data_IF_166716387515
#
_entry.id   IF_166716387515
#
_cell.length_a   1.000
_cell.length_b   1.000
_cell.length_c   1.000
_cell.angle_alpha   90.00
_cell.angle_beta   90.00
_cell.angle_gamma   90.00
#
_symmetry.space_group_name_H-M   'P 1'
#
loop_
_entity.id
_entity.type
_entity.pdbx_description
1 polymer ?
#
# COMPACT_ATOMS: atom_id res chain seq x y z
N UNK A 1 -27.27 16.28 16.76
CA UNK A 1 -27.44 17.35 17.26
C UNK A 1 -28.38 18.14 16.37
N UNK A 2 -29.09 18.33 16.34
CA UNK A 2 -30.23 19.65 15.51
C UNK A 2 -30.13 20.68 15.45
N UNK A 3 -29.77 21.05 15.00
CA UNK A 3 -29.52 22.75 14.54
C UNK A 3 -30.87 23.38 14.48
N UNK A 4 -31.88 22.41 13.94
CA UNK A 4 -33.17 23.33 13.48
C UNK A 4 -34.19 23.50 15.21
N UNK A 5 -33.90 22.91 15.80
CA UNK A 5 -33.94 23.23 17.37
C UNK A 5 -33.38 23.91 18.00
N UNK A 6 -32.70 25.05 17.74
CA UNK A 6 -32.46 26.31 18.38
C UNK A 6 -32.74 27.33 17.94
N UNK A 7 -33.54 27.81 16.67
CA UNK A 7 -34.07 28.98 16.41
C UNK A 7 -35.68 28.84 16.73
N UNK A 8 -36.38 28.11 17.38
CA UNK A 8 -37.77 28.28 17.85
C UNK A 8 -38.35 29.10 18.94
N UNK A 9 -37.17 29.26 19.63
CA UNK A 9 -37.66 30.32 20.90
C UNK A 9 -37.37 31.92 21.40
N UNK A 10 -37.82 32.76 19.91
CA UNK A 10 -37.98 33.72 20.36
C UNK A 10 -39.19 34.46 20.14
N UNK A 11 -39.66 34.54 21.13
CA UNK A 11 -41.23 35.09 21.33
C UNK A 11 -41.49 36.52 20.63
N UNK A 12 -41.64 36.50 19.65
CA UNK A 12 -42.10 37.89 18.40
C UNK A 12 -43.24 38.92 19.54
N UNK A 13 -42.51 39.61 20.15
CA UNK A 13 -43.44 41.09 20.59
C UNK A 13 -43.46 41.44 19.29
N UNK A 14 -44.72 40.76 18.85
CA UNK A 14 -44.79 41.89 17.61
C UNK A 14 -45.81 42.69 17.40
N UNK A 15 -45.27 43.87 18.13
CA UNK A 15 -45.78 45.04 18.03
C UNK A 15 -46.41 45.46 16.94
N UNK A 16 -48.03 45.21 16.68
CA UNK A 16 -48.60 45.23 15.69
C UNK A 16 -48.67 46.86 15.48
N UNK A 17 -47.98 47.56 14.24
CA UNK A 17 -48.45 49.32 13.74
C UNK A 17 -49.05 49.87 13.36
N UNK A 18 -50.33 49.35 13.60
CA UNK A 18 -52.23 49.43 13.40
C UNK A 18 -52.53 50.30 14.21
N UNK A 19 -51.87 49.49 15.66
CA UNK A 19 -52.48 49.87 17.23
C UNK A 19 -52.16 50.96 17.41
N UNK A 20 -50.90 51.26 17.26
CA UNK A 20 -49.69 52.66 17.55
C UNK A 20 -50.61 53.77 17.35
N UNK A 21 -50.93 53.62 15.85
CA UNK A 21 -51.73 55.16 14.99
C UNK A 21 -53.18 55.14 15.44
N UNK A 22 -53.26 54.39 15.84
CA UNK A 22 -54.89 54.67 16.22
C UNK A 22 -54.81 55.73 17.76
N UNK A 23 -54.25 55.08 18.61
CA UNK A 23 -53.81 55.72 19.88
C UNK A 23 -53.31 57.09 19.77
N UNK A 24 -52.11 57.16 18.71
CA UNK A 24 -51.61 58.07 18.35
C UNK A 24 -52.63 59.11 18.18
N UNK A 25 -53.64 59.38 17.31
CA UNK A 25 -54.44 60.41 16.80
C UNK A 25 -55.79 60.19 17.75
N UNK A 26 -56.31 59.19 18.71
CA UNK A 26 -57.05 59.38 19.72
C UNK A 26 -56.52 60.49 20.72
N UNK A 27 -55.27 60.41 21.31
CA UNK A 27 -54.55 61.36 22.39
C UNK A 27 -54.53 62.47 21.44
N UNK A 28 -54.37 62.71 20.41
CA UNK A 28 -53.97 64.15 19.45
C UNK A 28 -55.72 64.65 19.51
N UNK A 29 -56.55 64.00 19.32
CA UNK A 29 -58.14 64.24 19.49
C UNK A 29 -58.68 64.75 21.16
N UNK A 30 -58.20 63.97 21.59
CA UNK A 30 -58.60 63.99 23.23
C UNK A 30 -57.70 65.57 23.84
N UNK A 31 -56.64 65.65 23.12
CA UNK A 31 -56.21 67.30 23.40
C UNK A 31 -57.01 68.03 23.13
N UNK A 32 -57.46 68.18 21.94
CA UNK A 32 -58.08 69.33 21.42
C UNK A 32 -59.79 69.25 21.59
N UNK A 33 -60.64 67.85 22.13
CA UNK A 33 -61.27 68.00 22.46
C UNK A 33 -61.53 68.44 24.22
N UNK A 34 -60.67 68.15 24.40
CA UNK A 34 -60.40 69.00 26.28
C UNK A 34 -60.38 70.43 26.09
N UNK A 35 -59.47 71.36 25.20
CA UNK A 35 -59.05 72.54 25.00
C UNK A 35 -60.53 72.83 24.20
N UNK A 36 -61.37 72.23 23.51
CA UNK A 36 -62.86 72.60 22.79
C UNK A 36 -63.87 72.76 24.14
N UNK A 37 -64.01 71.83 25.13
CA UNK A 37 -64.57 71.42 25.84
C UNK A 37 -64.05 73.09 26.89
N UNK A 38 -63.20 73.18 27.41
CA UNK A 38 -62.35 74.36 28.62
C UNK A 38 -63.22 75.79 27.36
N UNK A 39 -63.06 75.71 26.40
CA UNK A 39 -63.68 77.27 25.53
C UNK A 39 -64.97 77.51 25.66
N UNK A 40 -65.78 75.96 25.58
CA UNK A 40 -67.58 76.31 25.58
C UNK A 40 -67.67 76.47 27.25
N UNK A 41 -67.18 76.28 28.32
CA UNK A 41 -67.28 76.56 29.16
C UNK A 41 -67.13 77.81 29.63
N UNK A 42 -66.76 78.30 29.05
CA UNK A 42 -66.32 80.29 29.54
C UNK A 42 -65.08 79.90 29.84
N UNK A 43 -63.72 79.34 29.94
CA UNK A 43 -62.27 79.35 30.13
C UNK A 43 -61.70 80.00 29.58
N UNK A 44 -61.30 81.42 29.99
CA UNK A 44 -60.71 82.14 29.23
C UNK A 44 -58.54 81.51 29.35
N UNK A 45 -58.19 81.51 27.93
CA UNK A 45 -57.08 81.26 28.17
C UNK A 45 -55.90 81.94 28.62
N UNK A 46 -55.87 83.03 29.09
CA UNK A 46 -54.75 83.77 30.29
C UNK A 46 -55.36 83.59 31.71
N UNK A 47 -56.48 82.73 32.14
CA UNK A 47 -56.42 82.49 33.45
C UNK A 47 -55.21 81.17 33.71
N UNK A 48 -55.11 81.01 34.77
CA UNK A 48 -54.26 79.52 35.47
C UNK A 48 -54.56 78.36 35.06
N UNK A 49 -56.04 78.14 34.92
CA UNK A 49 -57.13 77.08 34.34
C UNK A 49 -56.54 76.98 32.64
N UNK A 50 -57.37 77.84 32.25
CA UNK A 50 -56.72 77.69 30.82
C UNK A 50 -55.13 77.34 30.36
N UNK A 51 -54.52 78.31 31.13
CA UNK A 51 -53.04 77.66 30.82
C UNK A 51 -52.47 76.51 31.41
N UNK A 52 -53.45 76.19 32.08
CA UNK A 52 -53.07 74.23 32.44
C UNK A 52 -53.62 73.87 31.95
N UNK A 53 -54.76 74.04 31.22
CA UNK A 53 -55.34 73.05 29.58
C UNK A 53 -54.13 73.00 28.28
N UNK A 54 -54.20 74.55 28.50
CA UNK A 54 -52.88 74.43 27.01
C UNK A 54 -51.57 73.67 26.88
N UNK A 55 -51.30 73.92 28.23
CA UNK A 55 -50.15 73.03 28.33
C UNK A 55 -50.40 71.48 28.70
N UNK A 56 -51.29 71.01 29.00
CA UNK A 56 -52.14 69.29 28.60
C UNK A 56 -51.70 69.02 26.99
N UNK A 57 -52.54 69.59 26.78
CA UNK A 57 -52.55 69.60 25.01
C UNK A 57 -51.16 69.56 24.53
N UNK A 58 -50.73 70.57 24.77
CA UNK A 58 -49.04 70.51 24.49
C UNK A 58 -48.36 69.27 24.58
N UNK A 59 -48.30 69.02 26.02
CA UNK A 59 -47.76 67.45 26.44
C UNK A 59 -48.32 66.57 25.77
N UNK A 60 -49.34 66.17 25.58
CA UNK A 60 -50.20 65.02 24.61
C UNK A 60 -49.72 65.37 23.33
N UNK A 61 -49.56 66.43 22.85
CA UNK A 61 -49.04 66.75 21.36
C UNK A 61 -47.77 66.42 21.05
N UNK A 62 -46.50 66.28 22.11
CA UNK A 62 -45.32 66.64 22.22
C UNK A 62 -44.98 64.93 22.50
N UNK A 63 -46.15 64.26 23.34
CA UNK A 63 -45.80 63.05 23.54
C UNK A 63 -46.07 61.90 22.03
N UNK A 64 -47.45 62.56 21.05
CA UNK A 64 -48.01 61.72 20.33
C UNK A 64 -46.77 61.87 19.30
N UNK A 65 -45.90 62.59 19.30
CA UNK A 65 -44.69 63.18 18.12
C UNK A 65 -43.68 62.24 18.82
N UNK A 66 -43.37 62.24 19.76
CA UNK A 66 -42.47 60.94 20.73
C UNK A 66 -42.53 59.88 20.34
N UNK A 67 -43.57 59.58 20.33
CA UNK A 67 -44.58 58.09 19.89
C UNK A 67 -43.88 57.59 18.89
N UNK A 68 -44.77 58.22 17.88
CA UNK A 68 -44.88 58.09 16.35
C UNK A 68 -42.64 57.94 15.78
N UNK A 69 -42.24 58.59 16.27
CA UNK A 69 -40.91 58.97 16.22
C UNK A 69 -39.95 57.79 16.70
N UNK A 70 -40.61 57.28 17.80
CA UNK A 70 -40.00 56.09 18.49
C UNK A 70 -40.34 54.91 17.34
N UNK A 71 -41.69 54.88 17.35
CA UNK A 71 -42.08 53.77 16.39
C UNK A 71 -41.91 53.81 14.73
N UNK A 72 -40.97 55.06 14.09
CA UNK A 72 -40.08 54.58 12.72
C UNK A 72 -39.01 54.23 13.06
N UNK A 73 -38.39 54.71 13.70
CA UNK A 73 -37.24 54.05 14.61
C UNK A 73 -37.13 52.67 14.58
N UNK A 74 -38.00 52.16 15.62
CA UNK A 74 -38.19 51.07 15.48
C UNK A 74 -38.27 50.05 14.53
N UNK A 75 -38.91 50.68 13.60
CA UNK A 75 -39.52 49.97 12.65
C UNK A 75 -37.92 49.51 11.84
N UNK A 76 -37.27 50.75 11.68
CA UNK A 76 -35.92 50.55 10.96
C UNK A 76 -35.00 50.03 11.52
N UNK A 77 -35.19 50.00 12.90
CA UNK A 77 -34.31 49.08 13.73
C UNK A 77 -34.82 47.31 13.16
N UNK A 78 -35.86 47.25 13.10
CA UNK A 78 -36.68 45.64 12.72
C UNK A 78 -35.97 45.58 11.36
N UNK A 79 -36.28 46.49 10.26
CA UNK A 79 -35.48 45.91 9.05
C UNK A 79 -34.21 45.72 9.08
N UNK A 80 -33.45 46.56 9.98
CA UNK A 80 -32.22 46.24 10.09
C UNK A 80 -31.65 44.96 10.50
N UNK A 81 -32.30 44.53 11.41
CA UNK A 81 -32.20 42.93 12.12
C UNK A 81 -32.61 42.09 11.23
N UNK A 82 -33.59 42.26 10.58
CA UNK A 82 -34.46 41.11 9.69
C UNK A 82 -32.93 41.31 8.48
N UNK A 83 -32.58 41.87 7.80
CA UNK A 83 -31.30 41.99 7.24
C UNK A 83 -30.04 41.89 7.48
N UNK A 84 -29.37 41.86 8.43
CA UNK A 84 -28.61 41.10 9.54
C UNK A 84 -28.50 39.37 10.16
N UNK A 85 -29.47 39.23 9.99
CA UNK A 85 -30.41 37.60 10.49
C UNK A 85 -30.07 37.24 8.71
N UNK A 86 -30.79 37.75 8.06
CA UNK A 86 -30.55 37.17 6.77
C UNK A 86 -28.86 36.92 6.22
N UNK A 87 -28.60 37.86 6.10
CA UNK A 87 -26.97 38.15 5.58
C UNK A 87 -26.08 36.96 6.44
N UNK A 88 -26.51 36.79 8.11
CA UNK A 88 -25.85 35.81 9.28
C UNK A 88 -26.42 34.72 8.58
N UNK A 89 -27.16 34.51 7.95
CA UNK A 89 -27.42 33.01 7.46
C UNK A 89 -26.93 32.51 6.32
N UNK A 90 -27.00 33.46 5.37
CA UNK A 90 -26.11 33.39 3.80
C UNK A 90 -24.60 32.70 4.27
N UNK A 91 -24.13 33.51 5.13
CA UNK A 91 -22.90 33.36 5.64
C UNK A 91 -22.85 32.20 6.30
N UNK A 92 -23.63 31.44 6.98
CA UNK A 92 -23.39 30.49 7.59
C UNK A 92 -23.49 29.38 6.85
N UNK A 93 -24.68 29.48 5.44
CA UNK A 93 -25.16 28.57 4.75
C UNK A 93 -23.91 28.56 3.53
N UNK A 94 -22.93 29.56 3.18
CA UNK A 94 -21.56 29.46 2.65
C UNK A 94 -20.75 28.47 3.59
N UNK A 95 -20.35 29.07 4.46
CA UNK A 95 -19.57 28.45 5.40
C UNK A 95 -19.56 27.36 5.79
N UNK A 96 -20.85 26.51 5.62
CA UNK A 96 -21.07 25.33 5.54
C UNK A 96 -21.20 24.28 4.19
N UNK A 97 -21.01 25.15 3.38
CA UNK A 97 -21.05 24.74 1.58
C UNK A 97 -19.00 24.67 1.41
N UNK A 98 -18.48 25.64 1.95
CA UNK A 98 -16.54 25.69 2.34
C UNK A 98 -16.28 24.51 3.08
N UNK A 99 -16.86 23.90 4.41
CA UNK A 99 -16.19 23.15 4.72
C UNK A 99 -16.95 21.61 4.18
N UNK A 100 -17.68 21.41 3.61
CA UNK A 100 -18.10 20.29 2.99
C UNK A 100 -17.33 19.96 1.45
N UNK A 101 -16.68 21.12 1.26
CA UNK A 101 -15.83 21.18 0.11
C UNK A 101 -14.30 20.67 0.10
N UNK A 102 -13.88 21.61 1.82
CA UNK A 102 -12.45 21.29 2.44
C UNK A 102 -12.73 19.65 2.64
N UNK A 103 -13.63 19.13 3.65
CA UNK A 103 -13.73 17.84 3.93
C UNK A 103 -13.64 16.84 2.47
N UNK A 104 -14.68 16.97 1.64
CA UNK A 104 -13.91 15.93 -0.40
C UNK A 104 -12.88 16.44 -0.27
N UNK A 105 -12.34 17.46 -0.58
CA UNK A 105 -10.35 17.57 -0.82
C UNK A 105 -9.89 16.89 0.03
N UNK A 106 -9.88 16.94 1.36
CA UNK A 106 -9.36 16.33 2.50
C UNK A 106 -9.47 14.63 2.38
N UNK A 107 -10.37 14.17 1.73
CA UNK A 107 -10.51 12.68 1.57
C UNK A 107 -9.80 12.36 0.33
N UNK A 108 -10.25 13.14 -0.89
CA UNK A 108 -9.57 13.38 -1.97
C UNK A 108 -8.40 13.08 -1.90
N UNK A 109 -7.33 13.82 -0.87
CA UNK A 109 -6.15 13.70 -0.47
C UNK A 109 -6.08 12.71 -0.23
N UNK A 110 -6.94 12.25 0.87
CA UNK A 110 -6.26 10.79 1.76
C UNK A 110 -5.87 9.62 0.86
N UNK A 111 -7.43 9.52 -0.30
CA UNK A 111 -7.29 8.45 -0.93
C UNK A 111 -6.20 8.26 -2.08
N UNK A 112 -5.66 9.49 -2.64
CA UNK A 112 -4.16 9.94 -3.56
C UNK A 112 -3.04 9.47 -2.30
N UNK A 113 -2.87 9.51 -1.49
CA UNK A 113 -1.97 9.76 -0.36
C UNK A 113 -1.49 8.10 -0.11
N UNK A 114 -2.56 7.30 0.41
CA UNK A 114 -3.27 5.97 0.48
C UNK A 114 -2.25 5.30 -1.25
N UNK A 115 -3.04 5.54 -2.17
CA UNK A 115 -2.84 5.27 -2.97
C UNK A 115 -1.43 5.12 -3.49
N UNK A 116 -0.45 6.36 -3.25
CA UNK A 116 0.73 6.46 -3.11
C UNK A 116 1.94 5.58 -2.23
N UNK A 117 1.35 5.53 -1.16
CA UNK A 117 1.82 4.87 -0.23
C UNK A 117 2.11 3.17 -0.23
N UNK A 118 1.16 2.46 -0.84
CA UNK A 118 1.24 1.47 -1.31
C UNK A 118 1.87 1.35 -2.71
N UNK A 119 1.88 2.32 -3.36
CA UNK A 119 3.12 2.65 -5.08
C UNK A 119 4.47 2.07 -4.05
N UNK A 120 4.88 3.36 -3.61
CA UNK A 120 5.92 3.34 -2.74
C UNK A 120 6.67 2.12 -2.19
N UNK A 121 5.58 1.25 -1.27
CA UNK A 121 5.70 0.11 -0.20
C UNK A 121 6.06 -0.83 -1.29
N UNK A 122 5.48 -1.41 -2.57
CA UNK A 122 5.73 -1.75 -3.71
C UNK A 122 7.20 -1.78 -4.14
N UNK A 123 7.24 -0.98 -4.44
CA UNK A 123 8.56 -0.09 -4.96
C UNK A 123 9.91 -0.54 -4.53
N UNK A 124 9.76 -0.15 -2.91
CA UNK A 124 10.36 -0.50 -1.88
C UNK A 124 11.05 -2.13 -1.79
N UNK A 125 10.00 -2.96 -1.86
CA UNK A 125 10.20 -3.99 -1.98
C UNK A 125 11.22 -4.69 -3.44
N UNK A 126 10.45 -3.89 -4.43
CA UNK A 126 10.89 -4.54 -5.54
C UNK A 126 12.80 -4.19 -5.56
N UNK A 127 13.43 -2.56 -5.45
CA UNK A 127 14.49 -2.12 -4.74
C UNK A 127 15.38 -3.22 -3.72
N UNK A 128 14.50 -3.74 -3.12
CA UNK A 128 15.09 -4.54 -1.41
C UNK A 128 15.46 -6.26 -2.21
N UNK A 129 14.80 -6.72 -3.22
CA UNK A 129 15.32 -8.06 -3.64
C UNK A 129 16.05 -7.60 -4.55
N UNK A 130 16.11 -6.75 -5.11
CA UNK A 130 17.00 -6.54 -6.20
C UNK A 130 18.72 -6.47 -5.27
N UNK A 131 18.65 -4.92 -4.38
CA UNK A 131 19.85 -5.21 -3.28
C UNK A 131 20.35 -6.44 -3.05
N UNK A 132 19.17 -7.66 -2.80
CA UNK A 132 19.74 -9.11 -2.08
C UNK A 132 20.17 -9.64 -2.99
N UNK A 133 19.78 -9.97 -4.05
CA UNK A 133 20.15 -10.39 -5.51
C UNK A 133 21.58 -10.38 -5.85
N UNK A 134 21.77 -8.65 -5.56
CA UNK A 134 22.91 -8.62 -6.30
C UNK A 134 24.41 -8.62 -5.28
N UNK A 135 23.50 -8.34 -3.70
CA UNK A 135 24.71 -8.73 -2.77
C UNK A 135 24.84 -10.29 -2.80
N UNK A 136 23.99 -10.96 -3.38
CA UNK A 136 24.25 -13.01 -2.84
C UNK A 136 25.45 -12.65 -4.45
N UNK A 137 24.93 -12.07 -5.16
CA UNK A 137 25.82 -12.13 -6.53
C UNK A 137 27.12 -11.71 -6.15
N UNK A 138 27.53 -10.98 -5.53
CA UNK A 138 28.61 -10.46 -4.91
C UNK A 138 29.37 -11.44 -3.61
N UNK A 139 28.54 -11.73 -3.12
CA UNK A 139 29.09 -12.93 -2.04
C UNK A 139 29.36 -13.86 -2.57
N UNK A 140 28.63 -14.37 -3.38
CA UNK A 140 29.32 -15.78 -4.08
C UNK A 140 30.14 -15.50 -4.75
N UNK A 141 30.53 -14.42 -5.63
CA UNK A 141 31.55 -14.16 -6.27
C UNK A 141 32.94 -14.18 -5.81
N UNK A 142 32.65 -13.53 -4.38
CA UNK A 142 33.82 -12.74 -3.36
C UNK A 142 34.13 -14.13 -2.75
N UNK A 143 33.37 -14.63 -2.35
CA UNK A 143 33.77 -16.79 -1.93
C UNK A 143 34.13 -16.91 -2.92
N UNK A 144 33.67 -17.47 -3.69
CA UNK A 144 34.39 -18.20 -4.70
C UNK A 144 35.79 -17.65 -5.68
N UNK A 145 35.71 -16.81 -5.78
CA UNK A 145 37.41 -15.63 -5.52
C UNK A 145 38.33 -15.94 -4.06
N UNK A 146 37.90 -15.35 -3.22
CA UNK A 146 38.35 -15.97 -1.96
C UNK A 146 39.00 -17.73 -2.09
N UNK A 147 37.89 -18.38 -2.18
CA UNK A 147 37.85 -20.00 -2.34
C UNK A 147 39.20 -20.32 -3.41
N UNK A 148 38.86 -19.54 -4.46
CA UNK A 148 39.90 -20.01 -5.32
C UNK A 148 41.41 -19.63 -5.03
N UNK A 149 41.37 -18.28 -4.78
CA UNK A 149 42.63 -17.75 -4.41
C UNK A 149 43.30 -18.56 -3.11
N UNK A 150 42.66 -19.37 -1.89
CA UNK A 150 42.93 -19.95 -1.19
C UNK A 150 43.51 -21.14 -1.46
N UNK A 151 42.64 -22.01 -2.86
CA UNK A 151 42.94 -23.67 -3.36
C UNK A 151 44.41 -23.22 -3.75
N UNK A 152 44.55 -21.42 -4.90
CA UNK A 152 45.72 -21.64 -5.55
C UNK A 152 46.89 -21.12 -4.91
N UNK A 153 46.54 -20.70 -3.56
CA UNK A 153 47.47 -20.68 -2.66
C UNK A 153 48.07 -21.91 -1.73
N UNK A 154 47.38 -22.60 -2.22
CA UNK A 154 47.84 -23.73 -1.21
C UNK A 154 47.95 -25.40 -2.31
N UNK A 155 48.29 -24.42 -3.51
CA UNK A 155 48.77 -25.28 -4.42
C UNK A 155 50.44 -24.88 -4.50
N UNK A 156 51.05 -25.62 -3.89
CA UNK A 156 52.56 -25.49 -4.20
C UNK A 156 52.93 -25.90 -5.20
N UNK A 157 54.09 -24.65 -5.57
CA UNK A 157 54.72 -25.13 -7.01
C UNK A 157 55.68 -26.41 -7.21
N UNK A 158 54.90 -27.50 -6.84
CA UNK A 158 55.31 -28.70 -7.16
C UNK A 158 54.60 -29.35 -8.29
N UNK A 159 53.50 -28.68 -8.77
CA UNK A 159 53.30 -29.66 -9.73
C UNK A 159 53.56 -30.29 -10.64
N UNK A 160 54.85 -30.09 -11.75
CA UNK A 160 55.04 -30.52 -12.78
C UNK A 160 55.36 -32.46 -12.36
N UNK A 161 56.50 -32.38 -11.03
CA UNK A 161 56.99 -34.17 -10.41
C UNK A 161 55.74 -34.70 -10.32
N UNK A 162 54.82 -34.07 -9.77
CA UNK A 162 53.69 -34.43 -9.09
C UNK A 162 52.38 -35.53 -9.88
N UNK A 163 52.54 -34.48 -11.38
CA UNK A 163 51.38 -34.90 -11.97
C UNK A 163 52.20 -36.08 -13.33
N UNK A 164 53.48 -35.87 -13.18
CA UNK A 164 54.55 -37.06 -14.39
C UNK A 164 54.39 -38.40 -13.38
N UNK A 165 54.65 -38.54 -12.28
CA UNK A 165 54.42 -39.73 -11.07
C UNK A 165 52.59 -40.75 -11.66
N UNK A 166 52.39 -39.70 -11.42
CA UNK A 166 50.79 -39.83 -11.47
C UNK A 166 50.35 -40.69 -12.69
N UNK A 167 51.08 -40.39 -13.91
CA UNK A 167 51.17 -40.64 -15.50
C UNK A 167 51.76 -41.80 -15.27
N UNK A 168 53.06 -41.87 -14.48
CA UNK A 168 53.19 -43.34 -14.47
C UNK A 168 52.90 -44.35 -13.76
N UNK A 169 52.36 -44.46 -13.33
CA UNK A 169 51.44 -45.05 -12.75
C UNK A 169 50.13 -45.80 -13.67
N UNK A 170 49.42 -45.02 -14.39
CA UNK A 170 48.81 -45.53 -15.05
C UNK A 170 49.44 -46.15 -16.54
N UNK A 171 50.14 -45.80 -16.91
CA UNK A 171 50.98 -46.37 -18.32
C UNK A 171 51.71 -47.83 -17.74
N UNK A 172 52.35 -47.75 -16.39
CA UNK A 172 52.49 -49.12 -15.50
C UNK A 172 51.54 -50.25 -16.11
N UNK A 173 50.57 -50.07 -15.36
CA UNK A 173 48.98 -50.74 -15.20
C UNK A 173 48.76 -51.42 -16.72
N UNK A 174 48.49 -50.07 -17.63
CA UNK A 174 48.06 -50.65 -18.80
C UNK A 174 49.31 -51.34 -19.39
N UNK A 175 50.47 -51.28 -19.33
CA UNK A 175 51.61 -51.96 -20.24
C UNK A 175 51.98 -53.60 -19.56
N UNK A 176 51.28 -53.57 -17.69
CA UNK A 176 51.80 -55.32 -17.07
C UNK A 176 49.95 -55.81 -17.38
N UNK A 177 48.53 -55.03 -18.24
CA UNK A 177 47.75 -55.09 -18.18
C UNK A 177 47.91 -56.00 -19.85
N UNK A 178 48.76 -55.48 -20.68
CA UNK A 178 49.15 -55.90 -22.19
C UNK A 178 50.03 -56.66 -22.24
N UNK A 179 51.16 -57.01 -21.52
CA UNK A 179 52.30 -57.86 -21.28
C UNK A 179 51.02 -59.48 -20.74
N UNK A 180 49.88 -59.20 -19.75
CA UNK A 180 49.68 -59.96 -19.12
C UNK A 180 48.85 -60.93 -20.61
N UNK A 181 48.32 -60.45 -21.10
CA UNK A 181 47.37 -60.70 -22.22
C UNK A 181 48.21 -61.52 -23.32
N UNK A 182 48.94 -60.70 -23.57
CA UNK A 182 50.19 -61.66 -24.47
C UNK A 182 50.60 -63.02 -23.70
N UNK A 183 50.84 -62.96 -23.04
CA UNK A 183 51.09 -64.05 -21.52
C UNK A 183 49.93 -65.12 -21.75
N UNK A 184 48.96 -64.74 -21.52
CA UNK A 184 47.57 -65.88 -21.31
C UNK A 184 47.32 -65.92 -22.78
N UNK A 185 48.01 -65.04 -23.99
CA UNK A 185 47.60 -65.66 -25.70
C UNK A 185 48.73 -66.70 -25.66
N UNK A 186 50.04 -66.18 -24.93
CA UNK A 186 51.07 -67.53 -25.37
C UNK A 186 50.70 -68.78 -24.95
N UNK A 187 50.31 -69.01 -23.77
CA UNK A 187 50.43 -70.18 -22.71
C UNK A 187 49.12 -70.91 -23.20
N UNK A 188 48.06 -70.63 -23.96
CA UNK A 188 46.48 -70.91 -23.89
C UNK A 188 46.81 -72.09 -24.89
N UNK A 189 47.68 -71.67 -25.95
CA UNK A 189 47.66 -72.74 -27.54
C UNK A 189 49.06 -73.72 -26.47
N UNK A 190 49.76 -73.19 -25.64
CA UNK A 190 50.60 -74.90 -25.03
C UNK A 190 49.87 -75.33 -24.36
N UNK A 191 48.40 -75.06 -23.16
CA UNK A 191 47.87 -75.82 -22.53
C UNK A 191 46.37 -76.42 -23.50
N UNK A 192 46.43 -76.06 -24.64
CA UNK A 192 45.18 -76.66 -25.52
C UNK A 192 45.45 -77.40 -26.32
N UNK A 193 46.93 -77.60 -26.95
CA UNK A 193 47.42 -78.50 -28.10
C UNK A 193 48.26 -79.33 -26.68
N UNK A 194 48.09 -79.48 -25.63
CA UNK A 194 48.88 -80.28 -24.62
C UNK A 194 48.58 -81.99 -25.27
N UNK A 195 47.06 -82.10 -24.96
CA UNK A 195 46.49 -83.55 -25.01
C UNK A 195 47.05 -83.86 -26.29
N UNK A 196 46.78 -83.06 -27.94
CA UNK A 196 47.12 -83.68 -29.01
C UNK A 196 48.93 -84.14 -29.13
N UNK A 197 49.77 -83.49 -28.38
CA UNK A 197 50.93 -83.26 -28.07
C UNK A 197 51.26 -84.69 -27.95
N UNK A 198 50.68 -85.04 -26.24
CA UNK A 198 50.88 -86.10 -25.15
C UNK A 198 50.66 -87.49 -26.54
N UNK A 199 49.19 -87.40 -26.67
CA UNK A 199 48.71 -88.45 -27.76
C UNK A 199 49.72 -88.58 -28.82
N UNK A 200 50.08 -87.93 -29.74
CA UNK A 200 51.27 -87.99 -30.59
C UNK A 200 52.49 -88.37 -30.10
N UNK A 201 53.07 -87.99 -29.05
CA UNK A 201 54.13 -88.67 -28.21
C UNK A 201 54.17 -90.25 -28.03
N UNK A 202 52.87 -90.90 -27.24
CA UNK A 202 51.99 -92.05 -26.79
C UNK A 202 52.08 -92.67 -28.61
N UNK A 203 51.35 -92.09 -29.62
CA UNK A 203 51.46 -92.99 -30.87
C UNK A 203 52.62 -93.31 -31.30
N UNK A 204 53.79 -92.46 -31.11
CA UNK A 204 55.17 -93.08 -31.40
C UNK A 204 55.61 -93.53 -31.08
N UNK A 205 55.12 -94.12 -29.78
CA UNK A 205 56.26 -94.81 -28.82
C UNK A 205 55.36 -96.14 -28.75
N UNK A 206 54.27 -96.30 -29.18
CA UNK A 206 53.25 -97.65 -29.18
C UNK A 206 52.46 -97.65 -30.28
N UNK A 207 53.80 -98.14 -31.52
CA UNK A 207 52.82 -98.43 -32.94
C UNK A 207 52.47 -100.45 -32.96
N UNK A 208 51.29 -100.28 -33.25
CA UNK A 208 50.99 -101.83 -33.92
C UNK A 208 50.96 -101.59 -35.35
N UNK A 209 51.68 -102.75 -35.96
CA UNK A 209 52.30 -103.06 -37.49
C UNK A 209 50.95 -104.01 -37.29
N UNK A 210 49.95 -103.91 -38.32
CA UNK A 210 49.34 -104.94 -38.97
C UNK A 210 50.09 -105.67 -39.79
N UNK A 211 50.00 -106.70 -39.94
CA UNK A 211 50.88 -107.64 -40.49
C UNK A 211 49.83 -107.90 -42.09
N UNK A 212 48.59 -107.56 -41.87
CA UNK A 212 47.83 -107.74 -43.39
C UNK A 212 48.02 -106.78 -43.93
N UNK A 213 47.49 -105.41 -43.47
CA UNK A 213 47.74 -104.23 -44.27
C UNK A 213 48.69 -103.04 -44.52
N UNK A 214 49.33 -103.16 -43.81
CA UNK A 214 51.00 -102.70 -43.79
C UNK A 214 50.64 -100.97 -42.99
N UNK A 215 49.36 -101.04 -42.74
CA UNK A 215 48.95 -99.70 -41.56
C UNK A 215 49.45 -99.93 -40.47
N UNK A 216 50.16 -98.50 -39.86
CA UNK A 216 50.19 -98.55 -38.34
C UNK A 216 49.48 -97.82 -37.75
N UNK A 217 48.77 -98.49 -36.91
CA UNK A 217 47.83 -97.85 -35.62
C UNK A 217 47.94 -97.95 -34.43
N UNK A 218 47.86 -96.85 -33.32
CA UNK A 218 48.01 -96.66 -32.33
C UNK A 218 46.76 -96.79 -31.17
N UNK A 219 46.19 -97.74 -30.72
CA UNK A 219 45.11 -97.71 -29.42
C UNK A 219 45.33 -96.57 -28.73
N UNK A 220 44.40 -95.20 -28.44
CA UNK A 220 44.52 -94.05 -27.71
C UNK A 220 43.50 -94.14 -26.78
N UNK A 221 43.22 -95.86 -26.17
CA UNK A 221 41.71 -96.11 -25.07
C UNK A 221 42.09 -95.55 -23.74
N UNK A 222 43.78 -95.81 -23.58
CA UNK A 222 44.56 -96.25 -22.43
C UNK A 222 45.10 -94.69 -21.81
N UNK A 223 45.21 -93.52 -22.59
CA UNK A 223 45.56 -92.77 -22.08
C UNK A 223 44.57 -91.43 -21.38
N UNK A 224 43.57 -92.23 -20.14
CA UNK A 224 42.91 -91.71 -18.95
C UNK A 224 43.52 -90.20 -18.63
N UNK A 225 42.72 -89.53 -19.11
CA UNK A 225 43.07 -87.67 -18.97
C UNK A 225 43.03 -87.75 -16.91
N UNK A 226 44.01 -86.56 -17.09
CA UNK A 226 43.51 -85.84 -15.90
C UNK A 226 42.47 -84.86 -15.95
#
# INVERSE_FOLDING_TARGET
MDIKSLCSGWPGIIMSPDHDNSEIHALLEAGKSLERAAQLEGIDAHTPLGQWIISVRAAMDAHARLVQSSSVRMESFEAQLKQIIEISRKDTERLCELLDKGCQNIQALQNTGEARLKEQELSLKQDQQALFSHFMLSLEKGLKDQVFERIRERLPTQEYTFYREARWHGYVRLVLMACGLIFLGALGPLIATWDQNSRGRYCLAHTYHDSKTGQIWCDLNDVSSP
#
